data_IF_810881090555
#
_entry.id   IF_810881090555
#
_cell.length_a   1.000
_cell.length_b   1.000
_cell.length_c   1.000
_cell.angle_alpha   90.00
_cell.angle_beta   90.00
_cell.angle_gamma   90.00
#
_symmetry.space_group_name_H-M   'P 1'
#
loop_
_entity.id
_entity.type
_entity.pdbx_description
1 polymer ?
#
# COMPACT_ATOMS: atom_id res chain seq x y z
N UNK A 1 -6.55 9.76 24.98
CA UNK A 1 -8.38 10.35 24.86
C UNK A 1 -8.69 10.11 23.33
N UNK A 2 -9.39 9.21 23.33
CA UNK A 2 -10.32 8.56 21.72
C UNK A 2 -10.62 10.49 20.66
N UNK A 3 -10.06 10.49 19.99
CA UNK A 3 -10.27 11.96 19.44
C UNK A 3 -11.74 12.06 18.36
N UNK A 4 -13.04 12.30 18.65
CA UNK A 4 -13.98 11.85 17.78
C UNK A 4 -13.56 12.67 16.27
N UNK A 5 -13.36 11.89 15.45
CA UNK A 5 -13.12 12.29 14.34
C UNK A 5 -14.37 12.56 13.35
N UNK A 6 -15.13 12.65 14.00
CA UNK A 6 -16.80 13.09 13.56
C UNK A 6 -18.05 14.47 13.74
N UNK A 7 -16.77 15.16 14.37
CA UNK A 7 -16.78 16.51 14.81
C UNK A 7 -15.44 17.06 14.86
N UNK A 8 -15.62 18.69 14.93
CA UNK A 8 -14.22 19.67 14.68
C UNK A 8 -13.88 19.98 13.18
N UNK A 9 -13.07 20.61 13.18
CA UNK A 9 -12.39 20.74 11.59
C UNK A 9 -12.35 19.55 10.85
N UNK A 10 -12.60 19.29 9.50
CA UNK A 10 -12.20 18.50 8.76
C UNK A 10 -10.79 18.11 8.57
N UNK A 11 -10.33 19.57 8.05
CA UNK A 11 -9.09 20.12 7.86
C UNK A 11 -7.96 19.25 9.00
N UNK A 12 -8.11 20.02 10.21
CA UNK A 12 -7.30 18.97 11.63
C UNK A 12 -7.46 17.96 11.54
N UNK A 13 -8.63 17.32 11.09
CA UNK A 13 -8.69 15.73 11.48
C UNK A 13 -7.95 14.96 9.94
N UNK A 14 -8.00 15.69 8.90
CA UNK A 14 -7.29 14.96 7.97
C UNK A 14 -5.74 15.26 7.97
N UNK A 15 -4.96 16.20 8.68
CA UNK A 15 -3.94 16.18 8.93
C UNK A 15 -3.48 15.54 9.69
N UNK A 16 -4.30 15.52 11.18
CA UNK A 16 -4.04 14.61 12.01
C UNK A 16 -3.83 13.17 12.31
N UNK A 17 -4.98 12.50 11.04
CA UNK A 17 -5.11 11.34 10.52
C UNK A 17 -3.30 10.63 9.96
N UNK A 18 -3.62 11.43 8.68
CA UNK A 18 -2.79 11.52 7.39
C UNK A 18 -1.18 11.54 8.12
N UNK A 19 -0.77 12.61 8.40
CA UNK A 19 1.20 12.52 8.67
C UNK A 19 0.90 11.47 9.79
N UNK A 20 0.91 10.77 10.37
CA UNK A 20 1.24 9.16 11.07
C UNK A 20 1.26 8.30 9.95
N UNK A 21 0.14 8.26 9.18
CA UNK A 21 -0.43 7.19 8.41
C UNK A 21 0.62 7.27 6.99
N UNK A 22 1.27 8.73 6.48
CA UNK A 22 2.29 8.91 5.70
C UNK A 22 3.30 8.51 6.28
N UNK A 23 3.86 8.81 7.51
CA UNK A 23 5.67 8.61 8.12
C UNK A 23 5.09 6.64 8.43
N UNK A 24 4.06 6.02 8.37
CA UNK A 24 4.31 4.80 9.09
C UNK A 24 4.48 4.10 7.48
N UNK A 25 4.03 4.88 6.38
CA UNK A 25 3.99 3.82 4.75
C UNK A 25 5.96 4.04 4.72
N UNK A 26 6.48 5.45 4.90
CA UNK A 26 7.54 5.87 4.57
C UNK A 26 8.59 5.20 5.54
N UNK A 27 8.24 4.91 6.70
CA UNK A 27 9.03 3.64 7.38
C UNK A 27 8.99 2.50 6.98
N UNK A 28 7.50 2.13 6.25
CA UNK A 28 7.86 1.10 5.85
C UNK A 28 8.93 0.77 4.63
N UNK A 29 8.67 1.73 3.64
CA UNK A 29 9.56 1.77 2.42
C UNK A 29 11.02 2.15 2.81
N UNK A 30 11.41 3.01 3.87
CA UNK A 30 12.97 3.00 4.73
C UNK A 30 13.23 1.61 4.95
N UNK A 31 12.84 0.82 5.65
CA UNK A 31 13.27 -0.11 6.04
C UNK A 31 13.82 -1.13 5.05
N UNK A 32 12.92 -1.71 3.98
CA UNK A 32 12.78 -2.40 2.85
C UNK A 32 14.13 -1.65 2.10
N UNK A 33 14.36 -0.87 1.51
CA UNK A 33 15.36 0.16 0.79
C UNK A 33 16.55 -0.36 2.34
N UNK A 34 17.06 -0.13 3.22
CA UNK A 34 18.03 -0.65 4.56
C UNK A 34 18.34 -1.98 4.26
N UNK A 35 17.28 -3.15 4.20
CA UNK A 35 17.83 -4.25 3.87
C UNK A 35 18.53 -4.30 2.89
N UNK A 36 18.40 -3.93 1.26
CA UNK A 36 19.54 -3.95 0.53
C UNK A 36 20.39 -3.18 0.72
N UNK A 37 20.48 -2.12 0.98
CA UNK A 37 21.55 -1.45 1.54
C UNK A 37 22.45 -2.05 1.84
N UNK A 38 22.12 -2.58 3.41
CA UNK A 38 23.27 -3.76 3.98
C UNK A 38 23.63 -4.49 3.35
N UNK A 39 22.68 -5.55 2.95
CA UNK A 39 22.98 -6.99 2.05
C UNK A 39 24.40 -6.14 1.14
N UNK A 40 24.17 -5.08 0.41
CA UNK A 40 25.01 -4.97 -0.63
C UNK A 40 26.37 -4.36 0.22
N UNK A 41 26.57 -4.05 1.21
CA UNK A 41 27.89 -3.94 1.65
C UNK A 41 28.31 -4.91 2.25
N UNK A 42 27.85 -6.02 2.33
CA UNK A 42 28.59 -7.33 3.46
C UNK A 42 28.46 -8.38 2.48
N UNK A 43 27.82 -8.48 1.41
CA UNK A 43 27.97 -9.42 0.72
C UNK A 43 27.68 -9.03 -0.80
N UNK A 44 27.94 -10.42 -1.60
CA UNK A 44 28.21 -10.42 -3.02
C UNK A 44 27.00 -9.80 -3.82
N UNK A 45 26.89 -9.60 -5.22
CA UNK A 45 25.92 -9.67 -6.01
C UNK A 45 25.08 -10.55 -6.13
N UNK A 46 25.33 -11.83 -5.89
CA UNK A 46 24.05 -13.01 -5.76
C UNK A 46 23.15 -12.66 -4.48
N UNK A 47 23.73 -12.55 -3.59
CA UNK A 47 23.02 -12.47 -2.51
C UNK A 47 22.14 -11.16 -2.02
N UNK A 48 22.84 -9.55 -3.09
CA UNK A 48 21.82 -8.75 -3.24
C UNK A 48 20.57 -8.79 -4.02
N UNK A 49 21.32 -9.43 -5.52
CA UNK A 49 20.09 -10.34 -5.88
C UNK A 49 18.75 -11.13 -5.34
N UNK A 50 19.00 -11.96 -4.70
CA UNK A 50 18.38 -13.02 -3.87
C UNK A 50 17.59 -11.94 -2.75
N UNK A 51 18.21 -10.87 -2.51
CA UNK A 51 17.04 -9.93 -0.80
C UNK A 51 16.27 -9.14 -1.78
N UNK A 52 16.98 -8.29 -2.89
CA UNK A 52 15.94 -7.26 -4.13
C UNK A 52 14.66 -8.41 -4.59
N UNK A 53 14.68 -9.53 -5.41
CA UNK A 53 13.77 -10.38 -5.69
C UNK A 53 12.67 -10.83 -4.77
N UNK A 54 13.11 -11.45 -3.52
CA UNK A 54 12.37 -11.54 -2.35
C UNK A 54 11.92 -10.57 -1.82
N UNK A 55 12.56 -9.14 -1.85
CA UNK A 55 11.10 -8.24 -1.03
C UNK A 55 10.58 -7.72 -1.72
N UNK A 56 10.50 -8.20 -3.41
CA UNK A 56 9.60 -7.52 -4.54
C UNK A 56 8.48 -8.62 -4.20
N UNK A 57 8.77 -9.86 -4.20
CA UNK A 57 7.74 -10.91 -3.48
C UNK A 57 6.75 -10.44 -2.65
N UNK A 58 7.81 -10.36 -1.55
CA UNK A 58 7.16 -9.86 -0.44
C UNK A 58 6.23 -8.54 -0.36
N UNK A 59 6.78 -7.84 -1.09
CA UNK A 59 6.13 -6.19 -1.01
C UNK A 59 4.48 -6.47 -1.70
N UNK A 60 4.55 -7.35 -2.76
CA UNK A 60 3.01 -7.66 -3.60
C UNK A 60 2.54 -8.45 -2.43
N UNK A 61 3.07 -9.26 -1.83
CA UNK A 61 2.33 -10.51 -0.48
C UNK A 61 1.56 -8.88 0.47
N UNK A 62 2.66 -7.83 0.86
CA UNK A 62 2.32 -7.16 2.15
C UNK A 62 1.04 -6.19 1.59
N UNK A 63 0.92 -5.89 0.29
CA UNK A 63 0.33 -4.36 0.14
C UNK A 63 -1.59 -5.26 -0.43
N UNK A 64 -1.30 -6.26 -1.09
CA UNK A 64 -2.56 -7.82 -0.70
C UNK A 64 -3.36 -7.71 0.71
N UNK A 65 -2.56 -8.06 1.64
CA UNK A 65 -2.61 -8.21 2.84
C UNK A 65 -3.52 -6.64 3.00
N UNK A 66 -2.63 -5.62 3.20
CA UNK A 66 -3.19 -4.28 3.96
C UNK A 66 -4.40 -4.38 2.56
N UNK A 67 -4.69 -4.25 1.63
CA UNK A 67 -5.92 -3.63 1.12
C UNK A 67 -6.88 -4.79 1.39
N UNK A 68 -6.68 -6.12 1.77
CA UNK A 68 -7.54 -7.02 2.65
C UNK A 68 -8.08 -6.84 3.97
N UNK A 69 -6.96 -6.25 4.87
CA UNK A 69 -6.86 -5.39 5.99
C UNK A 69 -7.65 -3.96 6.33
N UNK A 70 -8.20 -3.51 4.90
CA UNK A 70 -9.08 -1.94 4.46
C UNK A 70 -10.28 -2.67 5.17
N UNK A 71 -11.06 -3.72 4.96
CA UNK A 71 -12.33 -3.90 5.35
C UNK A 71 -12.44 -4.03 6.56
N UNK A 72 -11.28 -4.38 7.23
CA UNK A 72 -11.15 -4.42 8.66
C UNK A 72 -11.28 -2.45 9.47
N UNK A 73 -10.79 -1.77 8.53
CA UNK A 73 -10.71 -0.45 9.22
C UNK A 73 -12.11 0.23 9.17
N UNK A 74 -12.47 -0.31 7.77
CA UNK A 74 -13.98 0.71 7.66
C UNK A 74 -15.14 -0.03 8.47
N UNK A 75 -15.27 -1.38 8.81
CA UNK A 75 -16.20 -2.08 9.30
C UNK A 75 -16.21 -1.49 11.02
N UNK A 76 -14.86 -1.42 11.72
CA UNK A 76 -14.52 -0.91 13.09
C UNK A 76 -14.91 0.56 13.11
N UNK A 77 -14.50 1.00 12.13
CA UNK A 77 -14.70 2.91 11.89
C UNK A 77 -16.49 3.09 11.50
N UNK A 78 -16.88 2.54 10.91
CA UNK A 78 -18.61 2.55 10.57
C UNK A 78 -19.32 2.28 12.28
N UNK A 79 -18.79 1.11 12.70
CA UNK A 79 -19.41 0.79 14.03
C UNK A 79 -19.08 1.97 15.00
N UNK A 80 -17.58 2.19 15.36
CA UNK A 80 -17.29 3.71 15.97
C UNK A 80 -18.36 4.63 15.78
N UNK A 81 -18.23 5.15 14.26
CA UNK A 81 -18.89 6.27 13.87
C UNK A 81 -21.00 5.95 14.57
N UNK A 82 -21.03 5.16 14.54
CA UNK A 82 -22.44 4.63 15.16
C UNK A 82 -22.68 4.38 16.75
N UNK A 83 -21.39 4.78 17.57
CA UNK A 83 -21.39 4.69 18.30
C UNK A 83 -21.92 3.10 19.53
N UNK A 84 -21.85 2.21 18.11
CA UNK A 84 -22.14 0.72 18.41
C UNK A 84 -21.14 0.16 18.85
N UNK A 85 -20.59 -0.23 20.27
CA UNK A 85 -19.63 -0.77 21.08
C UNK A 85 -19.32 -2.57 20.92
N UNK A 86 -20.76 -3.06 21.05
CA UNK A 86 -20.78 -4.23 20.50
C UNK A 86 -20.46 -4.82 19.28
N UNK A 87 -20.77 -3.86 18.17
CA UNK A 87 -20.59 -4.29 16.99
C UNK A 87 -19.14 -4.04 16.01
N UNK A 88 -18.22 -2.97 17.12
CA UNK A 88 -17.08 -2.81 17.43
C UNK A 88 -16.75 -3.88 17.54
N UNK A 89 -16.77 -4.66 18.79
CA UNK A 89 -16.05 -5.82 19.36
C UNK A 89 -15.95 -6.85 18.46
N UNK A 90 -17.27 -7.18 17.84
CA UNK A 90 -17.79 -8.38 17.09
C UNK A 90 -16.94 -8.31 16.01
N UNK A 91 -16.40 -7.23 14.88
CA UNK A 91 -15.62 -6.80 14.13
C UNK A 91 -14.31 -6.74 14.39
N UNK A 92 -13.72 -6.25 15.50
CA UNK A 92 -12.27 -6.43 16.29
C UNK A 92 -12.26 -7.88 16.24
N UNK A 93 -13.02 -9.09 16.74
CA UNK A 93 -12.99 -10.25 17.17
C UNK A 93 -12.96 -11.22 15.86
N UNK A 94 -14.40 -11.16 15.29
CA UNK A 94 -14.27 -11.85 13.83
C UNK A 94 -12.99 -11.27 12.35
N UNK A 95 -12.60 -10.20 13.02
CA UNK A 95 -11.11 -10.01 12.54
C UNK A 95 -9.85 -10.88 12.34
N UNK A 96 -9.92 -10.39 13.89
CA UNK A 96 -8.22 -12.06 14.61
C UNK A 96 -9.07 -13.43 13.77
N UNK A 97 -10.09 -13.39 14.17
CA UNK A 97 -10.30 -15.00 13.88
C UNK A 97 -10.52 -15.37 12.09
N UNK A 98 -10.50 -14.18 11.72
CA UNK A 98 -10.67 -14.50 10.17
C UNK A 98 -9.13 -14.66 9.77
N UNK A 99 -8.43 -13.41 10.21
CA UNK A 99 -7.02 -13.27 9.48
C UNK A 99 -6.28 -14.37 10.02
N UNK A 100 -6.07 -14.94 11.01
CA UNK A 100 -5.26 -16.02 11.82
C UNK A 100 -5.34 -17.22 10.76
N UNK A 101 -6.61 -17.47 10.67
CA UNK A 101 -6.83 -18.60 9.60
C UNK A 101 -6.67 -18.16 8.10
N UNK A 102 -6.81 -16.83 7.72
CA UNK A 102 -5.59 -16.58 6.18
C UNK A 102 -4.78 -16.94 6.57
N UNK A 103 -3.93 -16.07 7.18
CA UNK A 103 -2.50 -15.90 7.14
C UNK A 103 -1.64 -17.34 7.10
N UNK A 104 -1.99 -18.40 8.43
CA UNK A 104 -2.19 -19.93 7.59
C UNK A 104 -2.01 -19.94 6.87
N UNK A 105 -3.13 -20.42 6.43
CA UNK A 105 -3.60 -20.95 4.66
C UNK A 105 -2.40 -20.24 3.78
N UNK A 106 -2.61 -19.05 3.77
CA UNK A 106 -1.70 -18.44 3.00
C UNK A 106 -0.28 -18.83 3.39
N UNK A 107 0.51 -18.63 4.75
CA UNK A 107 2.10 -19.36 5.10
C UNK A 107 1.94 -20.98 4.59
N UNK A 108 0.76 -21.41 4.26
CA UNK A 108 0.89 -22.90 3.78
C UNK A 108 0.95 -23.09 2.36
N UNK A 109 0.43 -22.03 1.46
CA UNK A 109 0.11 -21.97 0.00
C UNK A 109 1.74 -21.64 -0.38
N UNK A 110 1.91 -20.26 0.37
CA UNK A 110 3.33 -19.61 -0.15
C UNK A 110 4.56 -20.56 -0.08
N UNK A 111 4.70 -21.19 0.97
CA UNK A 111 5.95 -21.75 1.58
C UNK A 111 6.00 -23.51 0.26
N UNK A 112 4.57 -23.72 -0.16
CA UNK A 112 4.46 -24.89 -1.35
C UNK A 112 4.65 -24.03 -2.66
N UNK A 113 4.81 -22.82 -2.81
CA UNK A 113 5.19 -21.79 -3.89
C UNK A 113 6.10 -21.95 -3.95
N UNK A 114 7.21 -21.52 -2.88
CA UNK A 114 8.80 -20.94 -3.14
C UNK A 114 9.43 -21.08 -4.20
N UNK A 115 9.27 -22.58 -4.42
CA UNK A 115 10.31 -22.63 -6.14
C UNK A 115 9.51 -22.22 -6.95
N UNK A 116 8.39 -22.56 -7.57
CA UNK A 116 7.48 -22.11 -8.14
C UNK A 116 7.20 -20.50 -8.55
N UNK A 117 7.55 -19.78 -7.42
CA UNK A 117 7.27 -18.25 -7.37
C UNK A 117 8.98 -17.48 -8.07
N UNK A 118 10.15 -18.29 -7.39
CA UNK A 118 11.44 -18.04 -7.85
C UNK A 118 11.84 -18.53 -9.21
N UNK A 119 11.01 -19.42 -9.71
CA UNK A 119 11.31 -19.82 -11.17
C UNK A 119 10.38 -18.56 -11.64
N UNK A 120 9.40 -18.32 -11.85
CA UNK A 120 8.15 -16.80 -12.12
C UNK A 120 9.25 -16.05 -12.19
N UNK A 121 9.84 -15.73 -11.24
CA UNK A 121 10.61 -14.30 -11.08
C UNK A 121 12.25 -14.64 -11.91
N UNK A 122 12.33 -15.39 -12.57
CA UNK A 122 13.37 -15.82 -13.88
C UNK A 122 14.68 -15.35 -13.29
N UNK A 123 14.65 -15.84 -11.36
CA UNK A 123 16.15 -15.59 -10.64
C UNK A 123 17.12 -16.65 -11.38
N UNK A 124 18.26 -15.36 -11.24
CA UNK A 124 19.65 -15.92 -11.52
C UNK A 124 19.65 -17.27 -11.06
N UNK A 125 20.90 -17.84 -11.46
CA UNK A 125 21.11 -19.30 -11.14
C UNK A 125 21.86 -19.14 -9.68
N UNK A 126 22.60 -17.94 -9.79
CA UNK A 126 23.62 -18.30 -8.43
C UNK A 126 22.67 -17.31 -7.26
N UNK A 127 21.28 -16.68 -7.86
CA UNK A 127 20.76 -16.32 -6.64
C UNK A 127 19.68 -17.32 -6.31
N UNK A 128 19.09 -18.47 -6.87
CA UNK A 128 18.02 -19.41 -6.83
C UNK A 128 18.11 -19.45 -4.97
N UNK A 129 19.16 -20.07 -4.61
CA UNK A 129 19.36 -20.60 -3.39
C UNK A 129 19.03 -20.01 -2.59
N UNK A 130 19.85 -18.57 -2.58
CA UNK A 130 19.40 -17.23 -1.50
C UNK A 130 17.79 -16.72 -1.55
N UNK A 131 17.50 -16.85 -2.98
CA UNK A 131 15.62 -16.46 -2.52
C UNK A 131 14.75 -17.44 -1.79
N UNK A 132 15.30 -18.68 -2.19
CA UNK A 132 14.28 -19.74 -1.83
C UNK A 132 14.82 -19.38 -0.38
N UNK A 133 15.41 -19.52 0.44
CA UNK A 133 16.38 -18.86 1.76
C UNK A 133 15.59 -17.80 2.57
N UNK A 134 15.49 -16.88 1.64
CA UNK A 134 14.61 -15.72 1.85
C UNK A 134 13.41 -15.61 2.35
N UNK A 135 12.76 -16.12 1.36
CA UNK A 135 11.08 -16.09 1.07
C UNK A 135 10.86 -17.35 1.79
N UNK A 136 11.46 -18.46 2.11
CA UNK A 136 10.72 -19.74 2.86
C UNK A 136 10.95 -18.49 5.03
N UNK A 137 11.61 -18.34 4.63
CA UNK A 137 11.94 -17.36 6.19
C UNK A 137 10.97 -16.53 6.40
N UNK A 138 10.44 -15.82 5.41
CA UNK A 138 9.81 -14.50 5.28
C UNK A 138 8.31 -15.08 5.31
N UNK A 139 8.23 -16.78 4.54
CA UNK A 139 7.00 -16.91 4.10
C UNK A 139 6.21 -17.52 6.04
N UNK A 140 6.92 -18.28 6.46
CA UNK A 140 6.99 -18.39 7.63
C UNK A 140 6.81 -17.30 8.36
N UNK A 141 7.14 -15.74 8.44
CA UNK A 141 7.08 -15.28 8.72
C UNK A 141 5.14 -14.14 8.66
N UNK A 142 4.89 -15.03 7.78
CA UNK A 142 3.39 -14.12 7.14
C UNK A 142 2.67 -13.90 8.55
N UNK A 143 2.52 -15.23 9.48
CA UNK A 143 1.62 -14.73 10.26
C UNK A 143 1.55 -13.42 11.26
N UNK A 144 2.94 -12.97 11.92
CA UNK A 144 3.47 -11.90 12.34
C UNK A 144 3.09 -10.58 11.94
N UNK A 145 3.27 -10.80 10.24
CA UNK A 145 3.23 -9.54 9.46
C UNK A 145 1.47 -9.46 9.19
N UNK A 146 1.03 -10.59 9.07
CA UNK A 146 -0.45 -9.91 8.97
C UNK A 146 -0.47 -9.64 10.30
N UNK A 147 -0.36 -10.20 11.08
CA UNK A 147 -0.99 -9.49 12.83
C UNK A 147 -0.90 -8.23 13.01
N UNK A 148 0.21 -7.86 12.75
CA UNK A 148 0.50 -6.42 12.34
C UNK A 148 -0.41 -5.66 11.64
N UNK A 149 -0.75 -5.94 10.52
CA UNK A 149 -0.88 -5.41 9.81
C UNK A 149 -2.99 -4.87 10.04
N UNK A 150 -2.97 -6.37 10.77
CA UNK A 150 -4.98 -6.51 10.92
C UNK A 150 -4.54 -5.29 12.46
N UNK A 151 -3.92 -5.32 13.04
CA UNK A 151 -3.70 -4.63 14.51
C UNK A 151 -3.86 -3.19 14.36
N UNK A 152 -2.99 -3.12 13.12
CA UNK A 152 -2.72 -1.24 13.12
C UNK A 152 -4.21 -0.98 12.30
N UNK A 153 -4.31 -1.98 11.53
CA UNK A 153 -5.66 -1.82 10.65
C UNK A 153 -6.93 -1.63 12.18
N UNK A 154 -7.42 -2.49 12.76
CA UNK A 154 -8.10 -1.94 14.08
C UNK A 154 -7.94 -0.69 14.88
N UNK A 155 -6.68 -0.53 15.29
CA UNK A 155 -6.73 1.00 15.42
C UNK A 155 -6.88 1.67 14.94
N UNK A 156 -6.19 1.76 13.53
CA UNK A 156 -7.06 3.12 12.47
C UNK A 156 -8.59 2.87 12.48
N UNK A 157 -8.89 2.17 12.52
CA UNK A 157 -10.71 1.81 12.50
C UNK A 157 -11.65 2.55 13.83
N UNK A 158 -10.44 2.52 14.81
CA UNK A 158 -10.81 3.14 15.94
C UNK A 158 -10.55 4.53 15.98
N UNK A 159 -9.80 5.05 15.08
CA UNK A 159 -9.41 6.55 15.06
C UNK A 159 -8.01 6.95 15.27
N UNK A 160 -7.27 5.86 15.52
CA UNK A 160 -5.98 6.10 16.28
C UNK A 160 -4.74 5.55 14.91
N UNK A 161 -4.35 6.47 14.57
CA UNK A 161 -3.18 6.30 13.28
C UNK A 161 -1.83 6.35 14.02
N UNK A 162 -1.62 6.77 15.00
CA UNK A 162 -0.43 7.34 15.66
C UNK A 162 -0.06 5.85 16.28
N UNK A 163 -0.20 5.37 17.48
CA UNK A 163 0.00 3.87 17.53
C UNK A 163 0.65 2.95 16.86
N UNK A 164 0.10 3.03 15.72
CA UNK A 164 0.27 2.04 14.37
C UNK A 164 2.01 2.75 14.40
N UNK A 165 1.93 3.77 13.78
CA UNK A 165 2.98 4.87 13.61
C UNK A 165 4.07 4.48 14.16
N UNK A 166 4.11 4.12 15.61
CA UNK A 166 5.09 4.22 16.64
C UNK A 166 5.29 2.58 16.92
N UNK A 167 4.91 1.83 16.62
CA UNK A 167 4.80 0.31 16.59
C UNK A 167 5.72 0.17 15.47
N UNK A 168 5.70 0.40 14.00
CA UNK A 168 6.55 -0.03 12.88
C UNK A 168 7.79 1.13 12.98
N UNK A 169 7.52 2.38 13.85
CA UNK A 169 8.91 3.03 13.60
C UNK A 169 9.89 2.18 14.56
N UNK A 170 9.53 0.96 15.82
CA UNK A 170 10.29 0.63 16.39
C UNK A 170 10.99 -0.89 15.75
N UNK A 171 10.14 -1.23 15.09
CA UNK A 171 10.20 -2.33 13.98
C UNK A 171 11.58 -1.95 12.86
N UNK A 172 10.98 -0.64 11.98
CA UNK A 172 12.05 -0.35 11.66
C UNK A 172 13.66 -0.32 11.91
N UNK A 173 13.37 0.67 12.94
CA UNK A 173 14.90 0.56 13.91
C UNK A 173 15.29 -1.17 14.10
N UNK A 174 14.55 -1.87 14.98
CA UNK A 174 15.17 -2.84 15.21
C UNK A 174 15.33 -3.71 13.77
N UNK A 175 14.81 -3.61 13.04
CA UNK A 175 15.19 -4.62 11.48
C UNK A 175 16.49 -3.80 10.84
N UNK A 176 16.74 -2.66 11.08
CA UNK A 176 17.82 -2.11 10.60
C UNK A 176 19.00 -2.65 11.99
N UNK A 177 19.06 -2.57 13.08
CA UNK A 177 19.77 -3.42 14.08
C UNK A 177 20.31 -4.36 14.26
N UNK A 178 19.22 -5.24 13.75
CA UNK A 178 18.95 -6.59 13.48
C UNK A 178 19.98 -7.38 11.93
N UNK A 179 19.80 -6.46 10.67
CA UNK A 179 20.20 -6.07 9.49
C UNK A 179 21.85 -6.02 9.71
N UNK A 180 22.24 -5.55 10.29
CA UNK A 180 23.52 -5.29 11.17
C UNK A 180 24.57 -6.23 11.71
N UNK A 181 23.23 -7.25 12.66
CA UNK A 181 23.86 -8.27 13.34
C UNK A 181 23.64 -9.74 12.30
N UNK A 182 23.02 -9.80 11.89
CA UNK A 182 22.80 -11.08 11.02
C UNK A 182 23.53 -11.03 9.68
N UNK A 183 23.31 -10.00 9.06
CA UNK A 183 24.05 -9.82 7.34
C UNK A 183 25.69 -9.49 7.86
N UNK A 184 25.85 -8.31 9.09
CA UNK A 184 27.48 -8.06 9.08
C UNK A 184 27.75 -8.83 10.01
N UNK A 185 27.32 -9.00 11.16
CA UNK A 185 28.44 -9.98 11.98
C UNK A 185 28.29 -11.32 12.18
N UNK A 186 27.34 -12.00 11.84
CA UNK A 186 26.57 -13.18 11.76
C UNK A 186 26.83 -14.02 10.00
N UNK A 187 27.18 -12.87 9.45
CA UNK A 187 27.29 -12.95 8.21
C UNK A 187 26.14 -14.41 7.42
N UNK A 188 25.07 -14.48 7.87
CA UNK A 188 23.82 -15.05 7.17
C UNK A 188 23.17 -14.52 5.53
N UNK A 189 23.82 -13.87 5.26
CA UNK A 189 23.52 -13.34 3.73
C UNK A 189 21.67 -13.20 3.43
N UNK A 190 21.28 -13.44 2.43
CA UNK A 190 19.90 -13.43 2.02
C UNK A 190 18.99 -13.71 3.60
N UNK A 191 19.10 -15.20 4.10
CA UNK A 191 18.80 -15.73 5.32
C UNK A 191 18.80 -14.22 6.59
N UNK A 192 19.90 -14.08 6.63
CA UNK A 192 19.82 -12.84 7.71
C UNK A 192 19.15 -11.80 7.52
N UNK A 193 18.51 -11.06 6.60
CA UNK A 193 17.64 -10.16 6.24
C UNK A 193 16.24 -10.73 6.20
N UNK A 194 15.78 -11.62 5.63
CA UNK A 194 14.87 -12.41 5.98
C UNK A 194 14.38 -12.45 7.71
N UNK A 195 15.32 -12.70 8.42
CA UNK A 195 14.75 -12.93 9.91
C UNK A 195 14.92 -11.75 10.69
N UNK A 196 15.82 -10.63 9.77
CA UNK A 196 15.73 -9.06 10.49
C UNK A 196 13.99 -8.84 10.37
N UNK A 197 14.03 -8.69 9.30
CA UNK A 197 12.48 -8.44 8.81
C UNK A 197 11.64 -9.18 9.39
N UNK A 198 11.57 -10.57 9.84
CA UNK A 198 10.31 -11.65 10.50
C UNK A 198 10.36 -10.81 12.04
N UNK A 199 11.61 -11.29 12.67
CA UNK A 199 11.83 -10.86 13.87
C UNK A 199 11.19 -9.67 14.37
N UNK A 200 11.65 -7.94 13.07
CA UNK A 200 11.35 -7.06 13.82
C UNK A 200 9.73 -6.75 13.54
N UNK A 201 9.01 -7.63 12.71
CA UNK A 201 7.60 -7.44 12.60
C UNK A 201 7.05 -8.10 13.88
N UNK A 202 7.39 -9.43 14.23
CA UNK A 202 6.82 -10.02 15.75
C UNK A 202 7.14 -9.07 16.59
N UNK A 203 8.63 -8.25 17.25
CA UNK A 203 8.79 -7.57 17.98
C UNK A 203 7.47 -6.57 18.02
N UNK A 204 7.18 -5.85 16.60
CA UNK A 204 5.69 -5.27 16.49
C UNK A 204 4.70 -5.46 16.80
N UNK A 205 4.04 -6.76 16.77
CA UNK A 205 2.92 -7.11 16.92
C UNK A 205 3.27 -7.57 18.96
N UNK A 206 4.18 -7.76 19.44
CA UNK A 206 4.66 -7.81 20.83
C UNK A 206 4.15 -6.74 20.93
N UNK A 207 4.89 -5.35 20.95
CA UNK A 207 4.77 -4.13 21.72
C UNK A 207 3.14 -3.64 21.31
N UNK A 208 2.08 -3.86 20.01
CA UNK A 208 1.22 -3.37 19.69
C UNK A 208 0.22 -4.19 20.59
N UNK A 209 0.33 -5.66 21.17
CA UNK A 209 -0.27 -6.74 22.19
C UNK A 209 -0.62 -6.14 23.55
N UNK A 210 1.03 -5.53 24.14
CA UNK A 210 1.09 -5.10 25.23
C UNK A 210 0.63 -3.55 25.21
N UNK A 211 0.66 -2.81 24.32
CA UNK A 211 -0.18 -1.25 24.35
C UNK A 211 -1.76 -1.53 24.33
N UNK A 212 -2.12 -2.72 23.67
CA UNK A 212 -3.76 -2.48 23.95
C UNK A 212 -4.21 -3.58 25.26
N UNK A 213 -3.07 -4.18 25.44
CA UNK A 213 -3.48 -4.43 27.65
C UNK A 213 -3.43 -3.69 27.94
N UNK A 214 -2.71 -2.18 28.23
CA UNK A 214 -2.34 -1.32 29.09
C UNK A 214 -2.98 0.03 29.00
N UNK A 215 -3.39 0.12 27.34
CA UNK A 215 -4.33 1.50 26.90
C UNK A 215 -6.14 0.84 27.40
N UNK A 216 -6.52 1.52 27.50
CA UNK A 216 -8.95 1.22 27.15
C UNK A 216 -8.76 1.57 26.31
N UNK A 217 -8.96 0.77 25.20
CA UNK A 217 -9.31 0.94 23.55
C UNK A 217 -10.69 1.22 23.40
N UNK A 218 -11.23 1.16 24.78
CA UNK A 218 -12.61 1.23 24.79
C UNK A 218 -13.57 0.16 24.05
N UNK A 219 -13.21 -0.65 23.44
CA UNK A 219 -13.52 -2.39 23.35
C UNK A 219 -13.24 -2.72 24.00
N UNK A 220 -13.86 -3.74 24.16
CA UNK A 220 -13.98 -4.94 25.53
C UNK A 220 -14.20 -6.20 24.89
N UNK A 221 -12.88 -7.17 24.06
CA UNK A 221 -13.14 -8.41 23.94
C UNK A 221 -13.36 -9.58 24.90
N UNK A 222 -14.73 -10.33 24.42
CA UNK A 222 -15.45 -11.31 24.86
C UNK A 222 -15.39 -12.94 24.01
N UNK A 223 -15.02 -13.46 24.40
CA UNK A 223 -14.70 -14.79 23.91
C UNK A 223 -15.83 -15.37 22.92
N UNK A 224 -17.19 -14.70 22.75
CA UNK A 224 -18.08 -14.87 21.79
C UNK A 224 -18.05 -14.01 20.62
N UNK A 225 -17.08 -13.11 21.03
CA UNK A 225 -17.06 -12.17 20.01
C UNK A 225 -15.69 -12.58 19.20
N UNK A 226 -14.87 -13.66 19.37
CA UNK A 226 -14.01 -14.78 18.44
C UNK A 226 -14.90 -15.61 17.90
N UNK A 227 -16.13 -15.82 18.08
CA UNK A 227 -16.57 -16.69 17.33
C UNK A 227 -17.09 -16.30 16.23
N UNK A 228 -16.79 -17.03 14.88
CA UNK A 228 -16.91 -16.93 13.40
C UNK A 228 -18.37 -16.37 13.22
N UNK A 229 -18.79 -15.38 13.23
CA UNK A 229 -20.23 -15.00 12.42
C UNK A 229 -19.75 -14.49 11.01
N UNK A 230 -20.41 -15.29 10.26
CA UNK A 230 -20.27 -15.14 8.84
C UNK A 230 -20.66 -13.88 7.77
N UNK A 231 -21.78 -13.17 8.71
CA UNK A 231 -22.16 -11.69 8.43
C UNK A 231 -21.04 -10.90 8.49
N UNK A 232 -20.26 -11.27 9.45
CA UNK A 232 -19.57 -10.14 9.84
C UNK A 232 -17.93 -10.38 8.83
N UNK A 233 -17.84 -11.79 9.20
CA UNK A 233 -16.65 -12.31 7.96
C UNK A 233 -17.06 -11.52 6.80
N UNK A 234 -17.91 -11.65 6.14
CA UNK A 234 -18.21 -11.34 4.74
C UNK A 234 -18.57 -10.01 4.54
N UNK A 235 -18.70 -9.23 5.76
CA UNK A 235 -18.81 -7.58 5.49
C UNK A 235 -17.31 -7.17 4.99
N UNK A 236 -16.23 -7.54 6.22
CA UNK A 236 -14.97 -7.70 5.83
C UNK A 236 -14.40 -7.80 4.56
N UNK A 237 -14.41 -8.79 4.39
CA UNK A 237 -14.14 -9.66 2.64
C UNK A 237 -14.73 -9.04 1.73
N UNK A 238 -15.63 -7.79 1.87
CA UNK A 238 -16.70 -7.45 0.99
C UNK A 238 -15.95 -6.32 0.19
N UNK A 239 -15.29 -5.64 1.59
CA UNK A 239 -14.99 -4.31 1.65
C UNK A 239 -12.90 -4.46 1.13
N UNK A 240 -12.65 -5.55 1.37
CA UNK A 240 -11.31 -6.05 1.67
C UNK A 240 -10.35 -6.55 0.40
N UNK A 241 -11.48 -7.68 -0.32
CA UNK A 241 -10.89 -8.32 -1.42
C UNK A 241 -11.12 -7.24 -2.54
N UNK A 242 -12.33 -6.54 -3.25
CA UNK A 242 -11.77 -5.70 -3.81
C UNK A 242 -10.56 -4.95 -4.24
N UNK A 243 -10.09 -4.31 -2.81
CA UNK A 243 -9.01 -3.20 -2.77
C UNK A 243 -7.84 -4.51 -2.83
N UNK A 244 -7.68 -5.28 -2.17
CA UNK A 244 -6.78 -6.30 -2.51
C UNK A 244 -6.22 -6.73 -3.92
N UNK A 245 -7.46 -6.75 -4.62
CA UNK A 245 -7.54 -6.98 -6.19
C UNK A 245 -6.63 -5.92 -6.61
N UNK A 246 -7.11 -4.98 -6.32
CA UNK A 246 -7.25 -3.31 -6.93
C UNK A 246 -5.52 -3.00 -6.96
N UNK A 247 -4.72 -3.45 -5.61
CA UNK A 247 -3.57 -3.15 -5.29
C UNK A 247 -3.16 -4.34 -6.45
N UNK A 248 -2.94 -5.57 -6.28
CA UNK A 248 -2.66 -6.60 -7.33
C UNK A 248 -2.44 -5.89 -8.17
N UNK A 249 -3.37 -5.50 -8.91
CA UNK A 249 -3.72 -5.50 -10.89
C UNK A 249 -2.50 -4.10 -10.59
N UNK A 250 -2.47 -3.33 -9.78
CA UNK A 250 -1.41 -2.22 -9.74
C UNK A 250 0.08 -2.74 -9.63
N UNK A 251 0.08 -3.77 -9.19
CA UNK A 251 1.35 -4.69 -9.08
C UNK A 251 1.47 -5.00 -10.58
N UNK A 252 1.12 -5.65 -11.00
CA UNK A 252 0.92 -6.25 -12.65
C UNK A 252 0.87 -5.02 -13.66
N UNK A 253 0.80 -4.24 -13.41
CA UNK A 253 0.46 -3.42 -14.45
C UNK A 253 1.89 -2.49 -14.47
N UNK A 254 2.77 -2.20 -13.18
CA UNK A 254 4.05 -1.89 -13.14
C UNK A 254 5.02 -3.15 -14.11
N UNK A 255 4.88 -4.26 -13.59
CA UNK A 255 5.46 -5.22 -14.15
C UNK A 255 5.35 -5.43 -15.67
N UNK A 256 4.26 -5.11 -16.18
CA UNK A 256 3.91 -5.13 -17.38
C UNK A 256 4.27 -4.01 -18.50
N UNK A 257 5.00 -2.51 -17.44
CA UNK A 257 5.06 -1.09 -18.09
C UNK A 257 6.64 -1.46 -17.89
N UNK A 258 7.45 -2.09 -17.26
CA UNK A 258 8.55 -2.70 -17.03
C UNK A 258 8.95 -3.42 -18.18
N UNK A 259 8.54 -4.44 -18.60
CA UNK A 259 8.24 -5.59 -19.54
C UNK A 259 8.64 -4.60 -21.05
N UNK A 260 7.47 -4.04 -21.32
CA UNK A 260 7.84 -2.87 -22.44
C UNK A 260 8.62 -2.20 -22.15
N UNK A 261 9.27 -1.32 -21.03
CA UNK A 261 10.29 -0.59 -21.55
C UNK A 261 11.61 -1.46 -21.56
N UNK A 262 11.73 -3.01 -21.34
CA UNK A 262 13.14 -3.94 -21.47
C UNK A 262 12.92 -3.46 -22.80
N UNK A 263 12.09 -4.03 -23.66
CA UNK A 263 11.81 -4.18 -25.43
C UNK A 263 12.53 -3.13 -26.01
N UNK A 264 12.62 -1.70 -25.43
CA UNK A 264 13.29 -0.39 -25.65
C UNK A 264 14.80 -0.44 -25.97
N UNK A 265 15.22 -1.56 -24.91
CA UNK A 265 16.57 -1.72 -24.69
C UNK A 265 16.76 -0.86 -23.38
N UNK A 266 18.40 -1.46 -22.80
CA UNK A 266 19.29 -1.40 -21.79
C UNK A 266 18.69 0.07 -21.16
N UNK A 267 19.22 0.90 -21.44
CA UNK A 267 18.99 2.51 -21.44
C UNK A 267 17.77 2.51 -20.65
N UNK A 268 16.44 2.66 -21.42
CA UNK A 268 15.07 2.62 -21.58
C UNK A 268 14.47 2.00 -20.32
N UNK A 269 15.28 0.65 -20.12
CA UNK A 269 14.64 -0.37 -18.86
C UNK A 269 14.93 0.20 -17.80
N UNK A 270 16.41 0.85 -17.35
CA UNK A 270 17.19 1.78 -16.44
C UNK A 270 16.48 2.89 -16.08
N UNK A 271 15.99 3.85 -16.95
CA UNK A 271 15.34 5.21 -16.67
C UNK A 271 14.10 4.71 -15.91
N UNK A 272 13.27 4.05 -16.55
CA UNK A 272 11.94 3.56 -16.36
C UNK A 272 12.21 3.13 -14.93
N UNK A 273 13.12 1.81 -14.55
CA UNK A 273 12.86 1.48 -13.43
C UNK A 273 12.87 2.69 -12.18
N UNK A 274 14.10 3.47 -12.78
CA UNK A 274 14.71 4.82 -11.72
C UNK A 274 13.13 5.53 -11.24
N UNK A 275 12.64 6.21 -12.65
CA UNK A 275 11.07 6.58 -12.76
C UNK A 275 10.74 6.21 -11.29
N UNK A 276 10.31 4.89 -11.55
CA UNK A 276 9.21 3.80 -10.43
C UNK A 276 9.39 3.93 -9.34
N UNK A 277 10.35 3.75 -9.18
CA UNK A 277 11.17 4.21 -7.41
C UNK A 277 10.63 5.46 -6.86
N UNK A 278 10.96 6.34 -7.96
CA UNK A 278 10.51 8.12 -7.76
C UNK A 278 9.03 8.55 -7.07
N UNK A 279 7.83 7.83 -8.22
CA UNK A 279 6.93 7.72 -8.31
C UNK A 279 6.29 6.92 -7.20
N UNK A 280 7.11 6.02 -7.09
CA UNK A 280 6.63 5.19 -5.34
C UNK A 280 6.44 5.88 -4.20
N UNK A 281 7.46 6.54 -4.19
CA UNK A 281 7.54 7.38 -3.15
C UNK A 281 6.86 8.47 -3.19
N UNK A 282 6.52 9.08 -4.19
CA UNK A 282 5.59 10.17 -4.58
C UNK A 282 3.98 9.81 -4.23
N UNK A 283 4.00 8.88 -4.44
CA UNK A 283 2.61 7.83 -4.00
C UNK A 283 2.38 7.58 -2.56
N UNK A 284 3.36 7.96 -1.75
CA UNK A 284 3.01 7.68 -0.82
C UNK A 284 1.84 8.47 -0.07
N UNK A 285 1.80 9.59 -0.81
CA UNK A 285 0.75 10.44 -0.14
C UNK A 285 -0.87 10.43 -0.67
N UNK A 286 -1.00 10.25 -1.87
CA UNK A 286 -2.17 9.77 -2.29
C UNK A 286 -2.71 8.62 -1.55
N UNK A 287 -1.97 7.53 -1.39
CA UNK A 287 -1.93 6.00 -0.72
C UNK A 287 -2.48 6.62 0.84
N UNK A 288 -2.00 7.26 1.28
CA UNK A 288 -2.27 7.87 2.81
C UNK A 288 -3.35 8.67 2.91
N UNK A 289 -3.89 9.40 1.95
CA UNK A 289 -4.89 10.14 1.86
C UNK A 289 -6.32 8.96 1.67
N UNK A 290 -6.13 8.00 0.41
CA UNK A 290 -7.22 7.01 0.60
C UNK A 290 -7.39 6.42 1.21
N UNK A 291 -6.46 5.81 2.38
CA UNK A 291 -6.98 5.40 3.72
C UNK A 291 -7.02 6.57 4.85
N UNK A 292 -6.92 7.70 5.11
CA UNK A 292 -7.26 8.10 5.76
C UNK A 292 -8.73 8.72 5.35
N UNK A 293 -8.95 9.11 4.04
CA UNK A 293 -10.66 9.20 3.71
C UNK A 293 -11.62 8.09 4.10
N UNK A 294 -10.61 6.65 3.67
CA UNK A 294 -11.67 5.83 4.18
C UNK A 294 -12.11 5.39 6.10
N UNK A 295 -10.75 5.81 6.73
CA UNK A 295 -11.06 6.06 8.18
C UNK A 295 -12.06 6.96 8.37
N UNK A 296 -11.80 8.28 8.57
CA UNK A 296 -12.88 9.21 8.36
C UNK A 296 -13.82 9.15 8.16
N UNK A 297 -14.07 9.07 6.12
CA UNK A 297 -15.07 8.73 5.92
C UNK A 297 -15.99 7.51 6.14
N UNK A 298 -15.86 6.59 6.46
CA UNK A 298 -16.42 5.67 7.10
C UNK A 298 -16.70 5.88 8.98
N UNK A 299 -16.30 6.32 9.54
CA UNK A 299 -17.13 7.05 10.93
C UNK A 299 -17.85 8.30 10.69
N UNK A 300 -17.72 8.55 10.06
CA UNK A 300 -18.85 10.07 9.45
C UNK A 300 -19.91 9.29 8.90
N UNK A 301 -20.10 8.02 8.41
CA UNK A 301 -21.42 7.29 7.55
C UNK A 301 -21.83 6.72 8.73
N UNK A 302 -20.96 6.36 9.16
CA UNK A 302 -21.56 5.34 10.89
C UNK A 302 -22.00 6.34 12.02
N UNK A 303 -21.80 7.59 11.71
CA UNK A 303 -22.60 8.60 12.67
C UNK A 303 -23.61 9.16 11.48
N UNK A 304 -24.14 8.42 10.35
CA UNK A 304 -25.39 9.43 10.22
C UNK A 304 -25.00 10.71 9.35
N UNK A 305 -23.73 11.02 9.25
CA UNK A 305 -23.06 12.52 8.38
C UNK A 305 -22.40 11.95 7.02
N UNK A 306 -23.04 11.90 6.37
CA UNK A 306 -22.76 11.53 4.88
C UNK A 306 -22.09 12.44 4.66
N UNK A 307 -22.79 13.97 4.52
CA UNK A 307 -22.35 15.25 3.65
C UNK A 307 -20.99 15.62 3.97
N UNK A 308 -20.50 15.48 5.27
CA UNK A 308 -19.19 15.45 5.63
C UNK A 308 -18.28 14.03 5.58
N UNK A 309 -18.77 13.31 5.48
CA UNK A 309 -17.73 12.53 4.67
C UNK A 309 -17.56 13.05 3.14
N UNK A 310 -18.46 13.13 2.41
CA UNK A 310 -18.30 13.80 1.41
C UNK A 310 -17.34 14.96 1.18
N UNK A 311 -17.55 16.01 2.35
CA UNK A 311 -16.62 16.77 2.37
C UNK A 311 -14.94 16.68 2.59
N UNK A 312 -15.08 15.24 3.77
CA UNK A 312 -13.53 14.82 4.10
C UNK A 312 -12.50 14.65 2.55
N UNK A 313 -13.79 13.43 1.36
CA UNK A 313 -12.98 13.47 0.81
C UNK A 313 -12.48 14.59 -0.38
N UNK A 314 -13.76 15.57 -0.47
CA UNK A 314 -13.21 16.71 -1.32
C UNK A 314 -12.06 17.61 -1.00
N UNK A 315 -12.05 17.67 0.87
CA UNK A 315 -10.70 18.57 1.39
C UNK A 315 -9.32 17.51 1.30
N UNK A 316 -9.69 16.18 1.02
CA UNK A 316 -8.71 15.46 0.43
C UNK A 316 -8.01 15.34 -0.83
N UNK A 317 -8.74 15.74 -1.26
CA UNK A 317 -9.11 15.57 -3.07
C UNK A 317 -7.98 17.10 -3.17
N UNK A 318 -8.21 18.01 -2.44
CA UNK A 318 -7.49 19.31 -2.44
C UNK A 318 -6.08 19.26 -2.15
N UNK A 319 -5.89 18.62 -1.09
CA UNK A 319 -4.91 18.56 -0.82
C UNK A 319 -3.68 17.67 -1.65
N UNK A 320 -3.96 16.71 -1.71
CA UNK A 320 -3.59 15.82 -3.22
C UNK A 320 -3.29 16.48 -4.50
N UNK A 321 -4.26 17.25 -4.72
CA UNK A 321 -4.22 18.17 -5.91
C UNK A 321 -3.08 19.37 -5.91
N UNK A 322 -2.83 19.92 -4.41
CA UNK A 322 -2.11 21.10 -4.15
C UNK A 322 -0.65 20.71 -4.25
N UNK A 323 -0.35 19.33 -3.80
CA UNK A 323 0.67 18.44 -4.08
C UNK A 323 1.03 17.90 -5.00
N UNK A 324 0.50 17.45 -6.12
CA UNK A 324 0.17 17.25 -7.17
C UNK A 324 0.96 18.04 -7.88
N UNK A 325 0.36 19.67 -7.97
CA UNK A 325 0.65 20.46 -8.44
C UNK A 325 2.28 20.92 -8.52
N UNK A 326 2.35 21.40 -7.01
CA UNK A 326 3.22 21.52 -6.61
C UNK A 326 4.65 20.33 -7.28
N UNK A 327 4.51 19.44 -7.33
CA UNK A 327 5.25 18.31 -7.77
C UNK A 327 5.92 18.34 -9.50
N UNK A 328 4.20 18.65 -9.93
CA UNK A 328 4.17 18.37 -11.70
C UNK A 328 5.81 19.79 -12.16
N UNK A 329 4.87 21.12 -11.25
CA UNK A 329 5.68 22.47 -11.50
C UNK A 329 7.43 22.16 -11.11
N UNK A 330 7.27 21.51 -9.71
CA UNK A 330 9.02 20.97 -9.79
C UNK A 330 9.85 20.07 -10.63
N UNK A 331 9.18 19.31 -11.33
CA UNK A 331 9.30 18.25 -11.86
C UNK A 331 9.82 18.66 -13.74
N UNK A 332 9.01 19.00 -14.31
CA UNK A 332 8.88 20.29 -15.21
C UNK A 332 10.54 20.37 -15.60
N UNK A 333 10.95 21.48 -14.36
CA UNK A 333 12.31 21.90 -14.37
C UNK A 333 13.41 21.30 -13.85
N UNK A 334 13.32 20.35 -12.98
CA UNK A 334 14.41 19.51 -12.80
C UNK A 334 14.32 17.96 -12.74
N UNK A 335 13.63 17.91 -13.92
CA UNK A 335 13.24 16.55 -14.62
C UNK A 335 14.77 15.23 -14.73
N UNK A 336 15.66 15.93 -15.02
CA UNK A 336 17.34 15.27 -15.57
C UNK A 336 18.06 15.03 -14.25
N UNK A 337 18.03 16.38 -13.54
CA UNK A 337 18.89 16.28 -12.28
C UNK A 337 18.15 15.24 -11.36
N UNK A 338 17.07 15.03 -11.23
CA UNK A 338 16.42 14.62 -10.07
C UNK A 338 16.48 12.87 -10.66
N UNK A 339 16.32 12.77 -11.61
CA UNK A 339 17.04 11.30 -12.10
C UNK A 339 18.44 10.84 -12.29
N UNK A 340 19.28 11.57 -12.38
CA UNK A 340 20.48 12.07 -12.50
C UNK A 340 21.11 11.70 -11.02
N UNK A 341 20.16 11.73 -9.63
CA UNK A 341 20.48 11.03 -8.94
C UNK A 341 21.09 10.06 -8.40
N UNK A 342 20.08 9.34 -9.37
CA UNK A 342 20.44 7.48 -9.27
C UNK A 342 21.31 6.85 -10.43
N UNK A 343 21.55 8.00 -11.44
CA UNK A 343 22.61 6.98 -12.44
C UNK A 343 23.58 8.60 -12.81
N UNK A 344 25.08 8.03 -13.01
CA UNK A 344 25.96 8.77 -13.85
C UNK A 344 25.96 8.30 -15.19
N UNK A 345 24.58 7.34 -16.15
CA UNK A 345 24.68 7.58 -17.18
C UNK A 345 23.62 9.05 -17.62
N UNK A 346 24.42 9.81 -18.29
CA UNK A 346 23.54 10.75 -19.10
C UNK A 346 22.61 10.23 -20.05
N UNK A 347 22.66 9.35 -20.70
CA UNK A 347 21.81 8.87 -21.55
C UNK A 347 20.19 8.20 -21.00
N UNK A 348 20.35 7.31 -19.47
CA UNK A 348 19.57 7.00 -18.72
C UNK A 348 18.86 8.80 -18.02
N UNK A 349 19.47 9.66 -17.79
CA UNK A 349 19.37 10.44 -17.00
C UNK A 349 18.33 11.30 -18.16
N UNK A 350 18.51 11.25 -19.16
CA UNK A 350 17.64 12.05 -20.29
C UNK A 350 16.88 11.40 -20.35
N UNK A 351 16.61 10.40 -21.00
CA UNK A 351 15.27 9.35 -20.93
C UNK A 351 14.82 9.22 -19.57
N UNK A 352 14.82 9.00 -18.99
CA UNK A 352 14.03 8.79 -17.44
C UNK A 352 13.65 10.55 -17.34
N UNK A 353 14.40 11.19 -17.43
CA UNK A 353 14.16 12.68 -17.45
C UNK A 353 12.71 12.62 -18.36
N UNK A 354 12.85 12.46 -20.05
CA UNK A 354 11.60 12.78 -20.81
C UNK A 354 9.83 11.78 -20.27
N UNK A 355 10.25 10.39 -19.39
CA UNK A 355 9.32 9.33 -18.71
C UNK A 355 8.90 10.17 -17.37
N UNK A 356 9.56 10.77 -16.95
CA UNK A 356 8.90 11.37 -15.37
C UNK A 356 8.49 12.71 -15.54
N UNK A 357 8.70 13.74 -17.03
CA UNK A 357 7.88 14.55 -17.31
C UNK A 357 6.84 14.32 -17.35
N UNK A 358 6.44 13.31 -18.25
CA UNK A 358 4.99 12.70 -18.96
C UNK A 358 4.18 12.02 -17.33
N UNK A 359 5.19 11.17 -16.81
CA UNK A 359 4.52 10.41 -15.96
C UNK A 359 3.96 11.36 -14.70
N UNK A 360 4.38 12.20 -14.41
CA UNK A 360 4.19 13.48 -13.04
C UNK A 360 2.39 13.74 -12.97
N UNK A 361 2.20 13.90 -14.08
CA UNK A 361 1.10 14.25 -14.19
C UNK A 361 -0.18 13.40 -13.42
N UNK A 362 0.19 12.42 -13.20
CA UNK A 362 -0.05 10.87 -12.08
C UNK A 362 -0.35 10.91 -10.93
N UNK A 363 0.21 11.75 -10.75
CA UNK A 363 0.74 12.67 -9.20
C UNK A 363 -0.95 13.27 -8.83
N UNK A 364 -1.18 13.79 -9.86
CA UNK A 364 -2.37 14.91 -9.59
C UNK A 364 -3.50 13.70 -9.60
N UNK A 365 -3.53 13.51 -10.80
CA UNK A 365 -5.07 12.20 -11.07
C UNK A 365 -5.11 10.95 -10.37
N UNK A 366 -3.75 10.63 -10.11
CA UNK A 366 -4.07 9.46 -8.54
C UNK A 366 -4.42 9.77 -7.75
N UNK A 367 -3.98 11.07 -6.98
CA UNK A 367 -4.49 11.93 -5.99
C UNK A 367 -5.49 12.04 -6.17
N UNK A 368 -6.83 12.46 -7.42
CA UNK A 368 -7.80 12.70 -6.97
C UNK A 368 -9.21 11.29 -6.81
N UNK A 369 -8.09 10.08 -7.31
CA UNK A 369 -9.29 9.21 -7.38
C UNK A 369 -8.79 8.24 -6.26
N UNK A 370 -7.76 8.18 -6.16
CA UNK A 370 -7.30 7.49 -4.40
C UNK A 370 -8.56 8.22 -3.70
N UNK A 371 -8.91 9.16 -3.28
CA UNK A 371 -9.79 10.17 -2.48
C UNK A 371 -10.83 9.50 -2.83
N UNK A 372 -11.57 9.14 -4.22
CA UNK A 372 -12.62 8.89 -4.43
C UNK A 372 -12.47 7.49 -3.58
N UNK A 373 -11.94 6.59 -4.00
CA UNK A 373 -11.42 5.24 -3.67
C UNK A 373 -11.66 5.01 -2.29
N UNK A 374 -11.06 6.16 -1.71
CA UNK A 374 -11.32 6.25 0.12
C UNK A 374 -12.75 6.54 0.41
N UNK A 375 -13.41 6.97 -0.47
CA UNK A 375 -14.67 7.43 -0.17
C UNK A 375 -15.80 6.60 0.18
N UNK A 376 -15.48 5.63 -1.56
CA UNK A 376 -16.23 4.41 -2.36
C UNK A 376 -15.41 2.93 -1.08
N UNK A 377 -14.79 3.13 -0.93
CA UNK A 377 -14.62 2.21 0.63
C UNK A 377 -15.11 2.23 2.24
N UNK A 378 -15.29 3.80 2.06
CA UNK A 378 -16.20 4.41 3.08
C UNK A 378 -17.52 3.93 3.59
N UNK A 379 -18.04 3.93 2.24
CA UNK A 379 -19.44 3.59 1.85
C UNK A 379 -19.95 2.15 1.63
N UNK A 380 -18.59 1.25 1.88
CA UNK A 380 -18.88 0.14 2.12
C UNK A 380 -19.10 -0.77 0.25
N UNK A 381 -18.52 0.06 -0.22
CA UNK A 381 -19.17 0.00 -2.06
C UNK A 381 -17.48 -0.50 -2.76
N UNK A 382 -16.53 -0.94 -2.41
CA UNK A 382 -15.29 -1.22 -3.06
C UNK A 382 -15.09 -1.51 -4.16
N UNK A 383 -16.21 -2.38 -4.08
CA UNK A 383 -16.23 -2.56 -5.76
C UNK A 383 -16.13 -1.74 -6.65
N UNK A 384 -16.46 -0.63 -6.12
CA UNK A 384 -16.36 0.67 -7.72
C UNK A 384 -15.16 0.94 -7.61
N UNK A 385 -14.41 1.20 -6.46
CA UNK A 385 -12.88 1.07 -6.50
C UNK A 385 -12.08 0.28 -7.20
N UNK A 386 -12.05 -1.00 -7.28
CA UNK A 386 -11.21 -2.17 -8.11
C UNK A 386 -11.84 -1.76 -9.64
N UNK A 387 -13.49 -1.61 -9.64
CA UNK A 387 -14.01 -1.45 -11.38
C UNK A 387 -13.22 -0.26 -12.13
N UNK A 388 -12.98 1.04 -11.64
CA UNK A 388 -12.58 2.05 -12.45
C UNK A 388 -11.10 1.84 -12.44
N UNK A 389 -10.30 1.14 -11.25
CA UNK A 389 -9.09 0.90 -11.15
C UNK A 389 -8.57 0.20 -12.88
N UNK A 390 -9.18 -1.05 -12.89
CA UNK A 390 -9.46 -2.24 -13.58
C UNK A 390 -9.45 -1.86 -14.95
N UNK A 391 -10.34 -1.01 -15.42
CA UNK A 391 -11.17 -0.78 -16.31
C UNK A 391 -9.71 0.31 -16.74
N UNK A 392 -9.25 1.38 -16.40
CA UNK A 392 -8.39 2.53 -16.87
C UNK A 392 -7.14 1.46 -16.93
N UNK A 393 -6.33 0.40 -16.20
CA UNK A 393 -5.33 -0.43 -16.30
C UNK A 393 -5.52 -0.72 -17.32
N UNK A 394 -6.34 -1.73 -17.47
CA UNK A 394 -6.78 -2.94 -18.78
C UNK A 394 -6.89 -1.69 -20.14
N UNK A 395 -7.64 -0.91 -20.27
CA UNK A 395 -8.17 -0.14 -21.88
C UNK A 395 -7.32 0.95 -21.99
N UNK A 396 -6.59 1.55 -21.01
CA UNK A 396 -6.11 3.10 -21.20
C UNK A 396 -4.48 2.90 -20.82
N UNK A 397 -4.20 2.20 -19.96
CA UNK A 397 -3.28 2.60 -19.10
C UNK A 397 -1.59 1.58 -20.14
N UNK A 398 -1.86 0.10 -19.95
CA UNK A 398 -1.04 -0.48 -20.80
C UNK A 398 -1.22 -0.50 -22.20
N UNK A 399 -2.49 -0.29 -22.76
CA UNK A 399 -2.65 -0.23 -24.16
C UNK A 399 -1.84 0.64 -24.50
N UNK A 400 -2.41 1.95 -24.01
CA UNK A 400 -1.43 3.14 -23.76
C UNK A 400 -0.26 3.43 -24.15
N UNK A 401 0.26 2.73 -23.47
CA UNK A 401 1.92 2.57 -23.09
C UNK A 401 2.61 1.49 -24.02
N UNK A 402 1.77 0.21 -24.53
CA UNK A 402 2.44 0.13 -25.42
C UNK A 402 2.47 0.77 -27.11
N UNK A 403 0.98 0.71 -27.41
CA UNK A 403 1.17 1.77 -28.48
C UNK A 403 2.36 2.87 -29.06
N UNK A 404 2.23 4.09 -27.41
CA UNK A 404 3.00 4.80 -27.74
C UNK A 404 4.61 4.66 -27.82
N UNK A 405 4.78 3.33 -26.82
CA UNK A 405 6.15 2.49 -27.41
C UNK A 405 6.78 2.43 -28.18
N UNK A 406 5.69 1.62 -29.36
CA UNK A 406 6.22 1.46 -30.94
C UNK A 406 5.97 3.10 -31.83
N UNK A 407 4.79 4.01 -31.44
CA UNK A 407 5.31 4.67 -32.53
C UNK A 407 5.70 6.06 -32.23
N UNK A 408 6.47 5.99 -31.27
CA UNK A 408 7.51 6.81 -30.36
C UNK A 408 8.91 6.36 -29.98
N UNK A 409 9.61 6.16 -30.98
CA UNK A 409 11.00 4.76 -30.73
C UNK A 409 12.05 6.17 -29.75
N UNK A 410 12.11 7.36 -30.34
CA UNK A 410 13.01 8.08 -29.84
C UNK A 410 12.56 8.65 -28.26
N UNK A 411 11.83 8.24 -27.84
CA UNK A 411 11.48 9.22 -26.79
C UNK A 411 10.42 8.65 -25.67
N UNK A 412 10.69 8.88 -24.48
CA UNK A 412 9.90 7.75 -23.33
C UNK A 412 8.83 9.23 -22.96
N UNK A 413 8.52 10.36 -23.62
CA UNK A 413 7.51 11.08 -22.90
C UNK A 413 6.16 10.88 -22.60
N UNK A 414 6.04 9.64 -24.26
CA UNK A 414 4.65 9.41 -24.27
C UNK A 414 4.23 8.27 -24.03
N UNK A 415 4.83 7.78 -22.88
CA UNK A 415 4.91 6.45 -22.46
C UNK A 415 3.97 7.00 -21.00
N UNK A 416 4.85 8.30 -20.43
CA UNK A 416 4.70 8.90 -19.35
C UNK A 416 3.34 9.88 -19.44
N UNK A 417 3.29 9.81 -20.34
CA UNK A 417 1.73 10.69 -20.60
C UNK A 417 0.77 9.57 -20.34
N UNK A 418 0.59 8.70 -21.28
CA UNK A 418 -0.06 7.07 -21.07
C UNK A 418 -0.22 6.67 -20.63
N UNK A 419 0.56 6.68 -19.61
CA UNK A 419 0.46 6.27 -18.02
C UNK A 419 -0.82 6.96 -17.31
N UNK A 420 -0.23 8.42 -16.91
CA UNK A 420 -1.19 9.52 -16.69
C UNK A 420 -2.76 9.73 -17.12
N UNK A 421 -3.11 9.38 -18.09
CA UNK A 421 -4.58 9.20 -18.88
C UNK A 421 -5.14 8.02 -18.31
N UNK A 422 -3.97 7.10 -18.20
CA UNK A 422 -5.15 6.25 -17.12
C UNK A 422 -5.63 6.17 -15.90
N UNK A 423 -5.37 7.20 -14.85
CA UNK A 423 -5.30 7.92 -13.96
C UNK A 423 -6.69 9.00 -14.02
N UNK A 424 -6.85 9.57 -15.36
CA UNK A 424 -7.35 10.34 -15.70
C UNK A 424 -8.51 9.71 -15.85
N UNK A 425 -8.69 8.98 -16.36
CA UNK A 425 -9.78 8.10 -16.80
C UNK A 425 -10.50 7.48 -15.67
N UNK A 426 -9.56 6.96 -14.53
CA UNK A 426 -10.38 6.72 -13.24
C UNK A 426 -11.09 7.85 -12.64
N UNK A 427 -10.87 9.04 -12.43
CA UNK A 427 -11.28 10.31 -12.38
C UNK A 427 -12.67 10.12 -12.96
N UNK A 428 -13.08 10.69 -14.27
CA UNK A 428 -13.92 10.34 -15.00
C UNK A 428 -14.73 9.26 -14.35
N UNK A 429 -14.71 8.02 -14.30
CA UNK A 429 -15.33 6.28 -13.93
C UNK A 429 -15.60 7.20 -12.74
N UNK A 430 -15.08 7.47 -11.51
CA UNK A 430 -15.23 7.92 -10.10
C UNK A 430 -16.56 9.48 -10.16
N UNK A 431 -15.98 10.07 -10.91
CA UNK A 431 -17.05 11.32 -10.83
C UNK A 431 -18.88 10.85 -11.23
N UNK A 432 -19.04 9.50 -12.41
CA UNK A 432 -19.82 9.35 -12.71
C UNK A 432 -20.00 8.29 -11.71
N UNK A 433 -19.33 7.50 -10.95
CA UNK A 433 -20.30 6.54 -9.93
C UNK A 433 -20.38 7.38 -8.90
N UNK A 434 -19.36 8.51 -8.48
CA UNK A 434 -20.05 9.07 -7.32
C UNK A 434 -21.61 10.36 -7.52
N UNK A 435 -21.83 10.36 -8.95
CA UNK A 435 -23.16 11.24 -9.41
C UNK A 435 -23.92 9.78 -9.40
N UNK A 436 -24.06 8.71 -9.41
CA UNK A 436 -25.15 7.16 -9.29
C UNK A 436 -25.27 7.17 -7.81
N UNK A 437 -24.29 7.36 -6.88
CA UNK A 437 -24.03 7.14 -5.72
C UNK A 437 -25.29 8.06 -5.00
N UNK A 438 -25.26 9.06 -5.38
CA UNK A 438 -26.01 10.37 -4.79
C UNK A 438 -27.41 9.95 -4.85
N UNK A 439 -27.69 9.42 -5.71
CA UNK A 439 -29.23 9.18 -6.40
C UNK A 439 -29.96 8.20 -5.63
N UNK A 440 -28.78 7.27 -4.94
CA UNK A 440 -29.22 5.82 -3.81
C UNK A 440 -29.12 6.34 -2.63
N UNK A 441 -29.61 5.88 -2.02
CA UNK A 441 -29.50 5.85 -0.51
C UNK A 441 -28.22 5.35 0.11
N UNK A 442 -27.39 5.59 0.86
CA UNK A 442 -26.15 4.83 1.70
C UNK A 442 -27.40 3.74 2.83
N UNK A 443 -27.48 2.63 2.23
CA UNK A 443 -27.92 1.71 3.37
C UNK A 443 -26.72 1.77 4.60
N UNK A 444 -26.45 2.32 5.52
CA UNK A 444 -25.97 1.63 6.47
C UNK A 444 -26.57 0.13 6.98
N UNK A 445 -25.79 -0.18 6.92
CA UNK A 445 -25.81 -1.96 7.28
C UNK A 445 -26.22 -1.57 8.98
N UNK A 446 -27.70 -2.43 8.88
CA UNK A 446 -28.56 -2.33 10.43
C UNK A 446 -27.83 -3.20 10.95
#
# INVERSE_FOLDING_TARGET
MKRNLTTGSIWKNIFYFSLPYLLSYFLQTLYGMADLFIIGQFDGAASTTAVSIGSQVMHMITVIIVGLAMGTTVSIAQAVGAKDKKQASRCTGNTITLFLGVSVVLMVILLLLVKPIVLVMSTPSEAVSGTVAYLTICFIGIPFITAYNIISSIFRGLGDSKSPMYFIAVACAANIALDYLFMGALHLGPSGAALGTTLSQTLSVILALIAIRKRDTGIRLTRSDLSPQTAVMGQILKIGVPIALQDGFIQIAFIIITIIANRRGLEAAAAVGIVEKIISFLFLIPSSMLSTVSALGAQNIGAGKQKRAEQTMWCAALITVVFGLIVVITIQFISVPVVGLFTTDAEVARLGGQYIRGYIWDCIFAGVHFTFSGYFCACGRSEFSFLHNIIAILLVRIPGVYLTSIWFPDTLFPMGIATACGSLTSIILCLLVFRYLKKKPIRTAA
#
